data_IF_373826968646
#
_entry.id   IF_373826968646
#
_cell.length_a   1.000
_cell.length_b   1.000
_cell.length_c   1.000
_cell.angle_alpha   90.00
_cell.angle_beta   90.00
_cell.angle_gamma   90.00
#
_symmetry.space_group_name_H-M   'P 1'
#
loop_
_entity.id
_entity.type
_entity.pdbx_description
1 polymer ?
#
# COMPACT_ATOMS: atom_id res chain seq x y z
N UNK A 1 12.91 -19.68 -1.73
CA UNK A 1 14.29 -20.20 -1.41
C UNK A 1 14.91 -19.78 -0.31
N UNK A 2 15.59 -20.48 1.17
CA UNK A 2 16.20 -19.85 2.17
C UNK A 2 17.63 -19.51 2.48
N UNK A 3 17.19 -18.07 2.52
CA UNK A 3 17.81 -17.05 2.43
C UNK A 3 19.07 -16.80 3.59
N UNK A 4 18.51 -17.55 4.28
CA UNK A 4 19.62 -18.21 5.60
C UNK A 4 21.05 -19.21 4.98
N UNK A 5 20.56 -19.63 3.89
CA UNK A 5 21.72 -20.02 3.35
C UNK A 5 22.10 -20.00 2.02
N UNK A 6 21.58 -18.51 1.54
CA UNK A 6 21.86 -18.40 0.16
C UNK A 6 23.59 -18.12 0.25
N UNK A 7 24.07 -18.83 -1.29
CA UNK A 7 25.14 -18.88 -1.53
C UNK A 7 25.66 -17.05 -1.94
N UNK A 8 26.68 -16.87 -2.44
CA UNK A 8 27.43 -15.57 -2.90
C UNK A 8 26.50 -15.53 -4.29
N UNK A 9 26.58 -16.21 -4.98
CA UNK A 9 26.01 -15.76 -6.19
C UNK A 9 24.72 -15.81 -6.42
N UNK A 10 23.65 -16.05 -5.44
CA UNK A 10 22.13 -15.68 -5.11
C UNK A 10 22.16 -14.66 -4.53
N UNK A 11 22.98 -14.16 -3.56
CA UNK A 11 22.99 -12.53 -2.98
C UNK A 11 23.82 -11.51 -4.29
N UNK A 12 24.30 -11.88 -5.22
CA UNK A 12 24.82 -11.23 -6.41
C UNK A 12 23.76 -11.34 -7.59
N UNK A 13 22.84 -12.27 -7.69
CA UNK A 13 21.73 -11.93 -8.35
C UNK A 13 20.44 -11.25 -7.74
N UNK A 14 20.37 -11.28 -6.49
CA UNK A 14 19.53 -10.22 -5.98
C UNK A 14 20.04 -8.84 -6.07
N UNK A 15 21.23 -8.58 -5.62
CA UNK A 15 21.80 -6.86 -6.11
C UNK A 15 21.57 -6.79 -7.95
N UNK A 16 21.68 -7.33 -8.74
CA UNK A 16 21.16 -6.97 -9.85
C UNK A 16 20.03 -6.50 -9.69
N UNK A 17 19.00 -7.58 -9.44
CA UNK A 17 17.62 -7.32 -9.45
C UNK A 17 17.23 -5.87 -9.03
N UNK A 18 17.43 -6.24 -7.59
CA UNK A 18 17.58 -4.60 -6.89
C UNK A 18 17.98 -3.00 -7.82
N UNK A 19 19.15 -3.45 -8.14
CA UNK A 19 20.21 -2.31 -8.85
C UNK A 19 19.09 -1.64 -9.83
N UNK A 20 18.13 -3.03 -10.69
CA UNK A 20 17.11 -2.38 -12.31
C UNK A 20 16.16 -1.49 -11.59
N UNK A 21 15.63 -2.34 -10.50
CA UNK A 21 14.23 -1.75 -9.84
C UNK A 21 14.45 -0.72 -9.17
N UNK A 22 15.79 -0.13 -8.34
CA UNK A 22 15.83 1.22 -8.09
C UNK A 22 16.00 2.36 -9.21
N UNK A 23 16.75 1.66 -10.59
CA UNK A 23 16.70 2.42 -11.75
C UNK A 23 15.56 3.06 -12.17
N UNK A 24 14.76 1.60 -12.10
CA UNK A 24 13.42 1.82 -12.93
C UNK A 24 12.30 2.86 -12.01
N UNK A 25 12.68 3.02 -10.53
CA UNK A 25 12.27 3.54 -9.71
C UNK A 25 12.33 4.99 -9.71
N UNK A 26 13.76 5.28 -10.06
CA UNK A 26 14.64 6.75 -9.90
C UNK A 26 15.18 7.00 -8.61
N UNK A 27 15.17 5.81 -7.89
CA UNK A 27 15.15 5.26 -6.18
C UNK A 27 17.27 5.68 -6.15
N UNK A 28 18.04 6.61 -5.17
CA UNK A 28 18.82 6.18 -5.31
C UNK A 28 19.09 4.94 -4.43
N UNK A 29 20.49 4.20 -3.92
CA UNK A 29 20.92 2.86 -2.89
C UNK A 29 20.82 3.32 -1.39
N UNK A 30 21.35 5.04 -1.19
CA UNK A 30 20.82 5.49 -0.20
C UNK A 30 19.33 5.66 0.75
N UNK A 31 18.52 6.32 -0.11
CA UNK A 31 17.42 6.15 0.28
C UNK A 31 16.52 4.75 0.19
N UNK A 32 17.02 3.84 -0.46
CA UNK A 32 16.81 2.50 -0.74
C UNK A 32 16.72 1.86 0.90
N UNK A 33 18.56 1.89 0.91
CA UNK A 33 18.58 1.16 2.50
C UNK A 33 18.27 1.92 3.82
N UNK A 34 18.25 3.14 3.54
CA UNK A 34 17.51 4.04 4.81
C UNK A 34 16.10 3.94 5.03
N UNK A 35 15.13 4.34 3.91
CA UNK A 35 13.60 4.65 3.78
C UNK A 35 12.64 3.27 3.30
N UNK A 36 13.47 2.26 2.82
CA UNK A 36 12.35 1.27 2.54
C UNK A 36 12.80 0.14 3.34
N UNK A 37 13.90 0.12 3.57
CA UNK A 37 14.52 -1.23 4.25
C UNK A 37 14.85 -0.88 5.93
N UNK A 38 14.51 0.38 6.48
CA UNK A 38 14.43 0.84 8.07
C UNK A 38 15.40 -0.11 8.37
N UNK A 39 16.11 0.08 8.86
CA UNK A 39 17.39 -0.57 9.31
C UNK A 39 17.31 -0.09 11.01
N UNK A 40 17.72 -0.96 12.11
CA UNK A 40 17.62 -0.33 13.32
C UNK A 40 18.75 0.53 13.00
N UNK A 41 18.65 1.75 13.92
CA UNK A 41 19.21 3.11 13.67
C UNK A 41 20.20 3.28 14.10
N UNK A 42 21.41 2.55 14.20
CA UNK A 42 22.86 2.32 14.52
C UNK A 42 23.57 1.85 13.17
N UNK A 43 23.67 1.90 12.06
CA UNK A 43 23.95 1.50 11.24
C UNK A 43 24.24 2.46 9.58
N UNK A 44 25.03 3.60 10.07
CA UNK A 44 25.84 4.28 9.32
C UNK A 44 26.56 3.60 8.67
N UNK A 45 26.53 2.75 7.58
CA UNK A 45 28.02 1.33 6.88
C UNK A 45 27.82 2.28 5.70
N UNK A 46 28.62 3.27 5.30
CA UNK A 46 28.82 3.55 3.79
C UNK A 46 29.26 2.55 2.74
N UNK A 47 29.32 0.84 3.38
CA UNK A 47 29.83 0.27 2.46
C UNK A 47 28.90 -1.20 1.88
N UNK A 48 27.55 -0.49 2.15
CA UNK A 48 26.12 -1.39 1.73
C UNK A 48 25.81 -2.02 0.35
N UNK A 49 26.41 -1.09 -0.64
CA UNK A 49 26.27 -1.35 -1.77
C UNK A 49 27.16 -2.28 -2.75
N UNK A 50 28.54 -1.64 -1.85
CA UNK A 50 29.61 -2.56 -2.24
C UNK A 50 29.50 -4.27 -1.61
N UNK A 51 29.18 -4.21 -0.56
CA UNK A 51 29.14 -5.18 -0.26
C UNK A 51 28.25 -6.73 -0.79
N UNK A 52 26.69 -5.51 -0.85
CA UNK A 52 25.99 -6.10 -1.97
C UNK A 52 26.32 -6.77 -2.89
N UNK A 53 26.83 -5.75 -3.73
CA UNK A 53 27.52 -6.40 -5.30
C UNK A 53 28.92 -6.79 -5.08
N UNK A 54 29.33 -7.45 -4.34
CA UNK A 54 30.19 -8.15 -4.08
C UNK A 54 29.83 -9.62 -3.70
N UNK A 55 28.67 -9.80 -2.86
CA UNK A 55 27.38 -10.97 -2.67
C UNK A 55 27.47 -11.25 -1.30
N UNK A 56 28.70 -10.28 -0.61
CA UNK A 56 28.94 -10.52 0.66
C UNK A 56 28.03 -9.41 2.15
N UNK A 57 26.88 -9.46 1.18
CA UNK A 57 25.76 -8.68 2.59
C UNK A 57 25.35 -9.58 3.38
N UNK A 58 24.88 -9.40 4.39
CA UNK A 58 24.41 -10.23 5.52
C UNK A 58 23.20 -11.04 4.77
N UNK A 59 23.24 -12.32 5.41
CA UNK A 59 21.82 -12.90 4.65
C UNK A 59 20.50 -12.62 4.96
N UNK A 60 20.24 -12.10 6.48
CA UNK A 60 19.32 -11.39 7.18
C UNK A 60 18.91 -10.50 6.12
N UNK A 61 19.93 -9.49 6.31
CA UNK A 61 19.48 -8.49 5.34
C UNK A 61 19.06 -8.22 4.07
N UNK A 62 19.96 -9.63 3.09
CA UNK A 62 19.46 -10.44 1.95
C UNK A 62 17.78 -10.58 1.87
N UNK A 63 17.44 -11.26 3.11
CA UNK A 63 16.16 -11.83 2.98
C UNK A 63 15.24 -10.32 3.16
N UNK A 64 15.36 -9.52 3.79
CA UNK A 64 14.51 -7.85 4.19
C UNK A 64 14.52 -7.43 2.46
N UNK A 65 15.92 -7.46 1.50
CA UNK A 65 15.89 -7.01 0.29
C UNK A 65 14.88 -7.69 -0.54
N UNK A 66 14.86 -9.23 -0.38
CA UNK A 66 14.13 -9.97 -0.67
C UNK A 66 12.60 -9.64 -0.50
N UNK A 67 12.03 -9.72 0.22
CA UNK A 67 10.48 -9.65 0.74
C UNK A 67 10.42 -8.17 0.24
N UNK A 68 11.18 -7.11 0.46
CA UNK A 68 10.72 -5.95 -0.30
C UNK A 68 10.50 -5.76 -1.64
N UNK A 69 11.36 -6.57 -2.48
CA UNK A 69 11.39 -6.71 -3.96
C UNK A 69 9.96 -7.62 -4.15
N UNK A 70 9.57 -8.63 -3.51
CA UNK A 70 8.11 -9.60 -3.79
C UNK A 70 6.92 -8.78 -3.62
N UNK A 71 6.87 -7.77 -2.40
CA UNK A 71 6.27 -7.19 -1.53
C UNK A 71 5.47 -6.12 -3.29
N UNK A 72 6.67 -5.42 -3.54
CA UNK A 72 6.38 -3.93 -4.48
C UNK A 72 6.42 -4.50 -5.79
N UNK A 73 7.61 -4.81 -5.93
CA UNK A 73 8.07 -5.44 -7.72
C UNK A 73 8.33 -6.52 -8.07
N UNK A 74 7.82 -7.71 -7.67
CA UNK A 74 7.48 -9.10 -7.99
C UNK A 74 7.52 -9.31 -9.79
N UNK A 75 6.66 -8.71 -10.51
CA UNK A 75 6.55 -8.97 -11.52
C UNK A 75 7.65 -8.20 -12.28
N UNK A 76 8.66 -7.27 -12.14
CA UNK A 76 10.23 -6.58 -12.72
C UNK A 76 10.73 -7.53 -12.26
N UNK A 77 11.04 -8.22 -10.83
CA UNK A 77 11.87 -9.12 -10.39
C UNK A 77 11.86 -10.70 -11.19
N UNK A 78 10.21 -10.89 -11.49
CA UNK A 78 10.39 -12.31 -12.33
C UNK A 78 10.60 -12.41 -13.76
N UNK A 79 10.50 -10.57 -14.09
CA UNK A 79 10.93 -10.73 -15.82
C UNK A 79 12.32 -10.83 -15.75
N UNK A 80 13.37 -9.93 -14.52
CA UNK A 80 14.62 -9.66 -14.72
C UNK A 80 15.47 -10.72 -14.25
N UNK A 81 14.76 -12.16 -13.02
CA UNK A 81 16.00 -13.04 -12.86
C UNK A 81 14.30 -14.00 -12.61
N UNK A 82 13.99 -14.89 -13.15
CA UNK A 82 12.93 -15.91 -12.82
C UNK A 82 13.08 -16.91 -12.31
N UNK A 83 14.35 -17.33 -11.85
CA UNK A 83 14.84 -18.06 -11.57
C UNK A 83 15.52 -17.92 -9.79
N UNK A 84 15.19 -16.38 -9.49
CA UNK A 84 15.34 -16.48 -8.22
C UNK A 84 14.28 -15.62 -7.72
N UNK A 85 12.67 -15.48 -8.63
CA UNK A 85 11.93 -14.86 -8.27
C UNK A 85 10.85 -15.67 -9.24
N UNK A 86 9.66 -16.34 -8.39
CA UNK A 86 8.97 -17.26 -8.84
C UNK A 86 7.15 -16.20 -9.04
N UNK A 87 6.52 -16.72 -10.15
CA UNK A 87 5.07 -15.65 -10.01
C UNK A 87 4.46 -16.22 -8.61
N UNK A 88 4.65 -17.34 -8.70
CA UNK A 88 3.77 -18.09 -7.00
C UNK A 88 4.12 -17.15 -6.01
N UNK A 89 5.21 -16.55 -5.77
CA UNK A 89 5.21 -15.58 -4.27
C UNK A 89 4.64 -14.33 -4.46
N UNK A 90 3.52 -14.37 -5.29
CA UNK A 90 2.52 -13.19 -4.73
C UNK A 90 1.61 -13.89 -4.05
N UNK A 91 1.19 -13.03 -2.80
CA UNK A 91 -0.40 -14.16 -2.18
C UNK A 91 -1.38 -13.73 -3.35
N UNK A 92 -2.41 -14.25 -2.89
CA UNK A 92 -3.76 -14.32 -3.48
C UNK A 92 -4.68 -12.35 -3.35
N UNK A 93 -3.99 -11.66 -1.89
CA UNK A 93 -3.78 -10.44 -1.55
C UNK A 93 -3.80 -9.44 -2.69
N UNK A 94 -2.19 -10.01 -3.36
CA UNK A 94 -1.26 -8.87 -4.34
C UNK A 94 -1.71 -9.28 -5.56
N UNK A 95 -2.45 -10.82 -5.52
CA UNK A 95 -3.09 -10.63 -6.98
C UNK A 95 -4.72 -9.93 -7.09
N UNK A 96 -5.15 -10.13 -6.19
CA UNK A 96 -6.63 -9.63 -5.79
C UNK A 96 -6.25 -8.24 -6.26
N UNK A 97 -5.89 -7.17 -5.45
CA UNK A 97 -5.55 -5.57 -5.74
C UNK A 97 -4.63 -5.31 -7.15
N UNK A 98 -3.80 -6.21 -8.00
CA UNK A 98 -3.56 -5.92 -9.21
C UNK A 98 -4.48 -6.58 -10.35
N UNK A 99 -5.46 -6.92 -10.07
CA UNK A 99 -6.33 -7.58 -11.16
C UNK A 99 -7.64 -6.33 -10.99
N UNK A 100 -8.09 -6.63 -9.78
CA UNK A 100 -9.48 -5.74 -9.54
C UNK A 100 -9.15 -4.35 -9.07
N UNK A 101 -8.23 -3.81 -8.84
CA UNK A 101 -7.94 -2.47 -7.96
C UNK A 101 -7.47 -1.61 -8.96
N UNK A 102 -8.69 -0.72 -8.73
CA UNK A 102 -8.92 0.18 -9.22
C UNK A 102 -8.29 2.10 -9.05
N UNK A 103 -7.31 2.55 -9.86
CA UNK A 103 -7.09 3.79 -9.36
C UNK A 103 -7.64 4.91 -9.90
N UNK A 104 -7.79 6.08 -9.60
CA UNK A 104 -8.31 6.67 -10.74
C UNK A 104 -10.11 7.35 -9.87
N UNK A 105 -10.68 6.29 -9.13
CA UNK A 105 -11.55 6.69 -8.60
C UNK A 105 -11.87 6.95 -7.24
N UNK A 106 -10.32 6.52 -6.52
CA UNK A 106 -10.39 7.10 -4.78
C UNK A 106 -9.80 8.39 -5.65
N UNK A 107 -9.94 9.20 -4.47
CA UNK A 107 -9.25 10.93 -5.19
C UNK A 107 -9.08 11.49 -3.37
N UNK A 108 -7.79 11.80 -3.36
CA UNK A 108 -7.29 12.52 -1.62
C UNK A 108 -8.06 14.18 -2.00
N UNK A 109 -8.48 14.79 -1.03
CA UNK A 109 -9.28 15.81 -0.64
C UNK A 109 -8.76 16.46 0.09
N UNK A 110 -8.07 17.69 0.10
CA UNK A 110 -7.66 18.40 1.11
C UNK A 110 -8.68 19.52 1.52
N UNK A 111 -9.13 20.31 2.75
CA UNK A 111 -9.63 21.25 2.70
C UNK A 111 -8.64 22.81 1.84
N UNK A 112 -9.52 23.51 1.11
CA UNK A 112 -8.44 24.46 0.49
C UNK A 112 -7.86 25.37 1.53
N UNK A 113 -6.96 25.70 2.04
CA UNK A 113 -6.55 26.87 2.64
C UNK A 113 -5.61 27.68 1.66
N UNK A 114 -6.22 28.48 0.75
CA UNK A 114 -5.51 29.18 0.07
C UNK A 114 -6.30 29.79 -1.07
N UNK A 115 -5.85 30.92 -1.58
CA UNK A 115 -6.49 31.65 -3.17
C UNK A 115 -6.76 30.56 -4.09
N UNK A 116 -7.39 30.16 -4.96
CA UNK A 116 -7.86 29.51 -6.24
C UNK A 116 -6.65 30.18 -7.57
N UNK A 117 -5.39 29.45 -7.56
CA UNK A 117 -4.75 29.24 -8.54
C UNK A 117 -4.88 28.13 -9.04
N UNK A 118 -5.33 28.46 -10.67
CA UNK A 118 -5.44 27.22 -10.99
C UNK A 118 -3.58 26.68 -11.49
N UNK A 119 -4.01 24.98 -11.48
CA UNK A 119 -2.81 24.22 -11.40
C UNK A 119 -3.53 23.55 -12.69
N UNK A 120 -2.21 23.09 -13.73
CA UNK A 120 -2.39 22.16 -14.59
C UNK A 120 -2.59 20.27 -14.97
N UNK A 121 -3.98 19.73 -15.35
CA UNK A 121 -3.98 18.80 -15.12
C UNK A 121 -3.36 17.64 -15.40
N UNK A 122 -2.19 17.55 -16.01
CA UNK A 122 -1.84 16.46 -17.26
C UNK A 122 -0.33 15.59 -16.17
N UNK A 123 -0.61 14.68 -15.34
CA UNK A 123 -0.16 13.87 -14.93
C UNK A 123 -0.93 13.09 -13.93
N UNK A 124 -0.32 11.65 -13.57
CA UNK A 124 -1.45 10.44 -12.48
C UNK A 124 0.13 9.22 -12.64
N UNK A 125 -0.10 9.02 -11.58
CA UNK A 125 -1.32 8.47 -10.40
C UNK A 125 -0.22 8.48 -9.24
N UNK A 126 0.80 9.20 -8.68
CA UNK A 126 0.83 9.57 -7.41
C UNK A 126 0.15 11.25 -7.53
N UNK A 127 -0.61 11.27 -6.19
CA UNK A 127 -1.43 12.68 -5.64
C UNK A 127 0.05 13.91 -5.80
N UNK A 128 0.15 14.36 -6.77
CA UNK A 128 1.60 15.07 -7.44
C UNK A 128 1.42 15.91 -6.46
N UNK A 129 1.27 16.07 -5.15
CA UNK A 129 1.70 17.38 -4.33
C UNK A 129 1.80 15.96 -2.50
N UNK A 130 3.25 15.74 -2.48
CA UNK A 130 3.00 15.16 -0.85
C UNK A 130 2.38 16.18 -0.13
N UNK A 131 1.86 15.10 0.71
CA UNK A 131 1.04 15.46 1.69
C UNK A 131 2.20 15.62 3.34
N UNK A 132 2.35 16.94 3.50
CA UNK A 132 3.17 17.08 4.75
C UNK A 132 2.47 16.60 6.33
N UNK A 133 3.03 15.79 6.86
CA UNK A 133 2.56 15.17 7.96
C UNK A 133 1.50 16.44 8.62
N UNK A 134 0.80 15.80 9.71
CA UNK A 134 -0.59 16.71 10.06
C UNK A 134 -1.52 17.60 9.24
N UNK A 135 -1.10 17.82 8.09
CA UNK A 135 -1.98 18.34 7.23
C UNK A 135 -3.40 17.54 7.29
N UNK A 136 -4.68 18.04 7.38
CA UNK A 136 -6.02 17.64 7.03
C UNK A 136 -6.17 17.08 6.01
N UNK A 137 -6.77 15.90 5.76
CA UNK A 137 -7.92 15.46 4.14
C UNK A 137 -8.61 14.34 4.39
N UNK A 138 -9.21 14.48 3.37
CA UNK A 138 -10.24 13.16 3.37
C UNK A 138 -10.22 12.80 2.22
N UNK A 139 -10.88 11.28 1.88
CA UNK A 139 -11.00 10.79 0.47
C UNK A 139 -12.26 10.93 0.16
N UNK A 140 -12.32 10.90 -1.41
CA UNK A 140 -13.43 10.67 -2.10
C UNK A 140 -13.48 9.65 -2.84
N UNK A 141 -14.25 9.05 -2.82
CA UNK A 141 -14.22 7.42 -3.85
C UNK A 141 -15.44 8.02 -4.79
N UNK A 142 -14.97 7.33 -6.28
CA UNK A 142 -16.55 7.02 -6.59
C UNK A 142 -16.96 5.54 -7.17
N UNK A 143 -18.23 5.35 -6.90
CA UNK A 143 -18.56 4.11 -6.90
C UNK A 143 -19.59 3.64 -7.71
N UNK A 144 -19.62 2.56 -8.41
CA UNK A 144 -20.72 2.23 -9.38
C UNK A 144 -21.94 1.34 -9.12
N UNK A 145 -22.05 0.69 -7.49
CA UNK A 145 -22.64 -0.12 -7.21
C UNK A 145 -22.94 0.14 -5.34
N UNK A 146 -24.29 0.12 -4.92
CA UNK A 146 -24.44 0.41 -3.61
C UNK A 146 -23.95 -0.83 -2.80
N UNK A 147 -23.69 -0.59 -1.84
CA UNK A 147 -23.05 -1.85 -0.46
C UNK A 147 -22.22 -1.32 0.41
N UNK A 148 -21.40 -1.99 1.19
CA UNK A 148 -20.57 -0.92 2.18
C UNK A 148 -19.53 -1.09 1.74
N UNK A 149 -18.52 0.02 2.42
CA UNK A 149 -17.00 -0.15 2.40
C UNK A 149 -16.25 -1.08 3.50
N UNK A 150 -14.91 -0.81 3.18
CA UNK A 150 -13.81 -1.46 4.28
C UNK A 150 -12.54 -1.09 3.78
N UNK A 151 -12.22 0.18 4.22
CA UNK A 151 -10.72 0.41 4.35
C UNK A 151 -9.76 0.23 4.80
N UNK A 152 -8.60 0.15 3.94
CA UNK A 152 -7.82 -0.56 4.85
C UNK A 152 -6.41 0.24 3.80
N UNK A 153 -5.57 0.80 4.94
CA UNK A 153 -4.00 1.39 4.17
C UNK A 153 -2.52 0.41 4.47
N UNK A 154 -2.16 0.96 3.92
CA UNK A 154 -1.00 -0.38 3.60
C UNK A 154 0.18 0.81 3.89
N UNK A 155 1.05 0.38 5.33
CA UNK A 155 2.69 0.99 5.48
C UNK A 155 3.63 0.31 5.64
N UNK A 156 4.78 0.05 5.06
CA UNK A 156 5.57 -0.82 5.68
C UNK A 156 5.55 -2.09 4.45
N UNK A 157 4.69 -2.14 3.91
CA UNK A 157 4.39 -3.75 3.25
C UNK A 157 3.15 -4.23 4.05
N UNK A 158 2.78 -3.80 5.51
CA UNK A 158 1.53 -4.43 6.38
C UNK A 158 0.72 -3.60 6.05
N UNK A 159 -1.09 -4.16 5.81
CA UNK A 159 -2.11 -3.96 5.52
C UNK A 159 -2.56 -3.63 7.29
N UNK A 160 -3.44 -2.27 7.22
CA UNK A 160 -4.01 -2.09 8.26
C UNK A 160 -5.37 -1.65 8.20
N UNK A 161 -6.53 -2.40 9.06
CA UNK A 161 -7.64 -1.22 8.63
C UNK A 161 -7.90 -0.16 9.23
N UNK A 162 -8.56 1.08 8.59
CA UNK A 162 -9.01 2.28 9.13
C UNK A 162 -10.41 2.17 9.21
N UNK A 163 -10.42 3.31 10.16
CA UNK A 163 -11.65 3.73 10.23
C UNK A 163 -12.68 4.37 9.49
N UNK A 164 -13.60 4.19 9.42
CA UNK A 164 -14.68 5.32 8.49
C UNK A 164 -15.36 6.08 8.88
N UNK A 165 -16.30 5.89 9.76
CA UNK A 165 -16.80 6.65 10.47
C UNK A 165 -16.29 7.28 11.65
N UNK A 166 -17.23 8.28 12.44
CA UNK A 166 -16.88 9.50 13.20
C UNK A 166 -16.17 8.66 14.35
N UNK A 167 -17.04 7.96 14.81
CA UNK A 167 -16.22 6.84 16.47
C UNK A 167 -15.17 6.47 16.44
N UNK A 168 -14.21 6.49 15.23
CA UNK A 168 -13.20 6.08 15.44
C UNK A 168 -12.86 4.13 15.48
N UNK A 169 -13.92 3.55 15.73
CA UNK A 169 -14.11 2.19 15.64
C UNK A 169 -14.89 1.09 14.30
N UNK A 170 -15.35 2.14 13.91
CA UNK A 170 -16.20 1.49 12.91
C UNK A 170 -15.81 1.27 11.87
N UNK A 171 -15.18 0.17 11.00
CA UNK A 171 -14.02 -0.17 10.28
C UNK A 171 -15.47 -0.14 8.36
N UNK A 172 -15.79 -0.70 8.43
CA UNK A 172 -17.26 -0.86 7.55
C UNK A 172 -18.21 0.45 8.23
N UNK A 173 -18.56 1.23 6.71
CA UNK A 173 -19.94 1.80 6.64
C UNK A 173 -20.62 1.76 5.29
N UNK A 174 -22.16 2.05 5.26
CA UNK A 174 -22.81 2.08 4.09
C UNK A 174 -21.91 2.75 2.83
N UNK A 175 -22.12 2.40 1.69
CA UNK A 175 -21.59 3.34 0.65
C UNK A 175 -22.40 3.09 -0.26
N UNK A 176 -23.12 3.97 -0.66
CA UNK A 176 -24.32 4.17 -1.73
C UNK A 176 -23.40 4.42 -3.17
N UNK A 177 -24.02 3.74 -4.45
CA UNK A 177 -23.50 4.08 -5.47
C UNK A 177 -23.22 5.99 -5.85
N UNK A 178 -22.42 6.30 -6.47
CA UNK A 178 -21.81 7.48 -6.70
C UNK A 178 -20.66 8.00 -5.78
N UNK A 179 -20.89 9.43 -5.82
CA UNK A 179 -19.64 10.04 -4.55
C UNK A 179 -19.48 9.97 -3.15
N UNK A 180 -19.00 9.31 -2.86
CA UNK A 180 -19.05 8.84 -1.21
C UNK A 180 -17.64 9.50 -0.63
N UNK A 181 -17.74 10.78 0.02
CA UNK A 181 -16.76 10.94 1.51
C UNK A 181 -16.44 10.20 1.94
N UNK A 182 -14.99 9.82 2.33
CA UNK A 182 -14.07 8.46 3.24
C UNK A 182 -13.34 9.60 4.47
N UNK A 183 -13.49 9.41 5.54
CA UNK A 183 -14.21 8.75 6.75
C UNK A 183 -15.72 9.38 6.64
N UNK A 184 -16.60 9.81 7.32
CA UNK A 184 -17.68 10.44 6.93
C UNK A 184 -18.43 10.01 8.25
N UNK A 185 -19.21 11.08 9.06
CA UNK A 185 -19.98 11.17 9.69
C UNK A 185 -21.37 10.33 9.51
N UNK A 186 -21.61 9.24 9.80
CA UNK A 186 -23.09 8.53 9.41
C UNK A 186 -24.39 9.07 9.90
N UNK A 187 -24.56 9.86 10.82
CA UNK A 187 -25.68 10.17 11.01
C UNK A 187 -25.88 11.91 10.20
N UNK A 188 -25.11 12.84 9.59
CA UNK A 188 -24.67 13.88 9.32
C UNK A 188 -24.27 13.54 7.90
N UNK A 189 -23.71 12.78 6.94
CA UNK A 189 -22.75 12.65 6.02
C UNK A 189 -21.99 13.47 5.84
N UNK A 190 -21.43 14.52 6.58
CA UNK A 190 -20.29 15.20 6.33
C UNK A 190 -19.26 14.46 6.73
N UNK A 191 -17.97 14.70 5.67
CA UNK A 191 -17.17 14.33 5.84
C UNK A 191 -16.18 14.36 7.20
N UNK A 192 -15.25 13.19 7.94
CA UNK A 192 -14.27 13.47 8.54
C UNK A 192 -12.92 13.50 8.08
N UNK A 193 -11.93 14.33 8.74
CA UNK A 193 -10.81 14.80 8.47
C UNK A 193 -10.11 13.96 9.09
N UNK A 194 -8.95 12.96 8.57
CA UNK A 194 -8.07 12.71 8.91
C UNK A 194 -6.34 13.62 9.01
N UNK A 195 -5.51 13.19 9.61
CA UNK A 195 -4.33 13.57 9.53
C UNK A 195 -3.14 12.76 9.80
N UNK A 196 -1.80 12.05 8.70
CA UNK A 196 -0.86 11.09 9.19
C UNK A 196 0.09 12.59 10.28
N UNK A 197 0.23 12.01 11.16
CA UNK A 197 1.26 12.81 12.40
C UNK A 197 2.61 12.34 12.20
N UNK A 198 2.84 10.72 11.77
CA UNK A 198 3.69 10.30 12.67
C UNK A 198 4.91 9.36 11.22
N UNK A 199 3.74 9.11 10.63
CA UNK A 199 4.64 8.18 9.42
C UNK A 199 4.71 8.46 7.99
N UNK A 200 6.10 9.30 7.96
CA UNK A 200 6.33 9.57 6.73
C UNK A 200 6.57 8.66 5.49
N UNK A 201 6.52 8.50 4.33
CA UNK A 201 6.77 7.81 3.02
C UNK A 201 5.84 7.71 2.63
N UNK A 202 5.53 6.25 1.55
CA UNK A 202 4.49 5.97 0.56
C UNK A 202 3.60 5.29 1.82
N UNK A 203 2.44 5.19 1.51
CA UNK A 203 1.44 4.47 2.39
C UNK A 203 -0.26 4.44 0.86
N UNK A 204 -0.10 3.15 1.00
CA UNK A 204 -0.77 2.70 0.20
C UNK A 204 -2.72 2.62 0.55
N UNK A 205 -3.51 3.10 -0.02
CA UNK A 205 -4.93 2.47 0.22
C UNK A 205 -5.79 1.89 -0.45
N UNK A 206 -6.52 1.00 0.12
CA UNK A 206 -7.81 -0.02 -0.53
C UNK A 206 -9.36 0.44 -0.15
N UNK A 207 -10.07 0.56 -0.69
CA UNK A 207 -11.25 0.61 -0.47
C UNK A 207 -12.38 -0.30 -0.72
N UNK A 208 -12.29 -1.23 -0.31
CA UNK A 208 -13.30 -2.79 -0.85
C UNK A 208 -14.59 -2.73 -0.41
N UNK A 209 -15.50 -2.37 -1.67
CA UNK A 209 -16.99 -2.05 -1.96
C UNK A 209 -17.69 -3.66 -2.37
N UNK A 210 -18.55 -3.86 -1.41
CA UNK A 210 -19.07 -4.84 -1.45
C UNK A 210 -20.64 -5.06 -0.85
N UNK A 211 -21.50 -6.06 -0.99
CA UNK A 211 -22.85 -6.55 -0.15
C UNK A 211 -22.38 -6.39 1.21
N UNK A 212 -23.29 -5.64 2.06
CA UNK A 212 -22.94 -6.17 3.49
C UNK A 212 -22.63 -7.80 4.21
N UNK A 213 -23.51 -8.50 3.59
CA UNK A 213 -22.93 -10.12 3.79
C UNK A 213 -21.61 -10.14 3.84
N UNK A 214 -20.93 -9.69 2.51
CA UNK A 214 -19.64 -9.75 2.26
C UNK A 214 -18.59 -8.73 3.27
N UNK A 215 -19.20 -7.98 3.88
CA UNK A 215 -17.67 -6.77 4.19
C UNK A 215 -17.86 -7.05 5.62
N UNK A 216 -18.96 -7.06 6.03
CA UNK A 216 -19.64 -7.04 7.55
C UNK A 216 -18.09 -8.32 8.65
N UNK A 217 -18.71 -9.37 8.04
CA UNK A 217 -17.74 -10.76 8.19
C UNK A 217 -16.17 -10.59 8.63
N UNK A 218 -16.10 -9.66 7.78
CA UNK A 218 -14.31 -9.28 7.84
C UNK A 218 -14.04 -8.21 8.96
N UNK A 219 -14.40 -7.11 8.80
CA UNK A 219 -14.81 -6.30 9.99
C UNK A 219 -14.33 -6.33 11.31
N UNK A 220 -15.56 -7.80 11.80
CA UNK A 220 -15.51 -8.54 12.91
C UNK A 220 -14.09 -9.24 13.08
N UNK A 221 -13.58 -9.60 12.60
CA UNK A 221 -12.17 -10.27 12.42
C UNK A 221 -11.05 -8.87 12.80
N UNK A 222 -11.54 -7.51 12.51
CA UNK A 222 -10.21 -7.10 12.33
C UNK A 222 -10.31 -6.39 13.23
N UNK A 223 -8.52 -5.19 13.98
CA UNK A 223 -8.57 -5.31 15.10
C UNK A 223 -7.88 -3.70 14.65
N UNK A 224 -8.07 -2.41 14.73
CA UNK A 224 -7.63 -1.01 14.72
C UNK A 224 -5.98 -0.76 15.28
N UNK A 225 -4.75 -0.92 14.46
CA UNK A 225 -3.85 -0.35 14.96
C UNK A 225 -2.88 -1.57 15.08
N UNK A 226 -3.79 -3.14 14.09
CA UNK A 226 -3.35 -4.07 14.34
C UNK A 226 -3.01 -4.72 12.35
N UNK A 227 -1.53 -4.97 12.98
CA UNK A 227 -1.59 -5.62 11.08
C UNK A 227 -2.34 -6.27 11.14
N UNK A 228 -3.17 -6.76 9.73
CA UNK A 228 -3.89 -7.57 9.56
C UNK A 228 -2.65 -8.65 8.80
N UNK A 229 -3.34 -10.08 9.27
CA UNK A 229 -2.37 -11.49 9.31
C UNK A 229 -2.46 -11.80 7.40
N UNK A 230 -1.46 -12.06 6.73
CA UNK A 230 -1.79 -12.38 5.21
C UNK A 230 -2.44 -13.80 5.37
N UNK A 231 -2.93 -14.36 5.82
CA UNK A 231 -3.95 -15.88 5.55
C UNK A 231 -5.23 -15.06 5.71
N UNK A 232 -5.21 -13.79 6.49
CA UNK A 232 -6.80 -12.91 6.77
C UNK A 232 -7.06 -12.13 5.28
N UNK A 233 -5.95 -11.62 4.92
CA UNK A 233 -6.05 -10.87 3.80
C UNK A 233 -6.08 -11.71 2.59
N UNK A 234 -6.15 -12.65 2.34
CA UNK A 234 -6.04 -13.66 1.24
C UNK A 234 -7.22 -14.34 1.40
N UNK A 235 -8.04 -14.45 2.53
CA UNK A 235 -9.22 -15.26 2.51
C UNK A 235 -10.06 -13.76 2.19
N UNK A 236 -10.15 -12.26 2.52
CA UNK A 236 -10.94 -11.25 1.84
C UNK A 236 -10.55 -11.73 0.45
N UNK A 237 -9.46 -12.00 0.04
CA UNK A 237 -9.49 -11.77 -1.46
C UNK A 237 -10.43 -12.79 -2.28
N UNK A 238 -10.08 -13.75 -1.37
CA UNK A 238 -10.99 -15.29 -2.07
C UNK A 238 -12.02 -14.78 -1.91
N UNK A 239 -12.93 -14.48 -1.22
CA UNK A 239 -14.45 -13.74 -0.80
C UNK A 239 -14.38 -12.74 -1.66
N UNK A 240 -14.25 -11.97 -2.20
CA UNK A 240 -14.30 -10.93 -2.87
C UNK A 240 -14.27 -11.04 -4.34
N UNK A 241 -13.18 -12.02 -5.05
CA UNK A 241 -13.71 -12.73 -6.57
C UNK A 241 -14.94 -13.67 -6.24
N UNK A 242 -14.72 -14.75 -5.38
CA UNK A 242 -16.20 -14.91 -5.66
C UNK A 242 -17.16 -14.91 -5.83
N UNK A 243 -17.32 -13.41 -5.06
CA UNK A 243 -18.67 -12.76 -5.77
C UNK A 243 -18.87 -12.63 -6.35
N UNK A 244 -20.07 -12.09 -6.55
CA UNK A 244 -20.68 -12.07 -8.42
C UNK A 244 -20.29 -11.13 -8.95
N UNK A 245 -19.58 -11.14 -10.09
CA UNK A 245 -18.96 -9.78 -10.84
C UNK A 245 -20.13 -8.79 -11.15
N UNK A 246 -20.29 -7.98 -10.83
CA UNK A 246 -20.43 -6.44 -10.74
C UNK A 246 -21.36 -6.12 -9.34
N UNK A 247 -20.91 -7.12 -7.99
CA UNK A 247 -21.62 -6.43 -7.04
C UNK A 247 -20.07 -6.03 -6.12
N UNK A 248 -19.07 -5.84 -6.85
CA UNK A 248 -17.94 -5.79 -5.65
C UNK A 248 -17.34 -4.89 -6.57
N UNK A 249 -16.17 -3.96 -5.94
CA UNK A 249 -15.40 -2.90 -6.78
C UNK A 249 -14.06 -2.70 -5.73
N UNK A 250 -12.84 -2.65 -5.96
CA UNK A 250 -12.03 -2.45 -5.33
C UNK A 250 -11.24 -0.54 -5.65
N UNK A 251 -11.16 -0.01 -5.07
CA UNK A 251 -10.49 1.45 -4.99
C UNK A 251 -9.01 1.53 -4.56
N UNK A 252 -8.18 1.88 -5.13
CA UNK A 252 -6.85 2.06 -4.51
C UNK A 252 -6.36 3.51 -4.91
N UNK A 253 -5.63 4.15 -3.74
CA UNK A 253 -5.19 5.33 -3.94
C UNK A 253 -3.48 5.27 -3.41
N UNK A 254 -2.61 5.53 -3.60
CA UNK A 254 -1.24 6.08 -3.08
C UNK A 254 -0.98 7.47 -2.64
N UNK A 255 -0.23 7.32 -1.77
CA UNK A 255 0.05 8.77 -1.27
C UNK A 255 1.17 9.05 -0.52
N UNK A 256 1.97 10.67 -0.73
CA UNK A 256 3.44 9.79 -0.18
C UNK A 256 3.29 11.01 0.75
N UNK A 257 3.75 10.91 2.10
CA UNK A 257 3.68 11.64 3.52
C UNK A 257 5.27 11.96 3.22
N UNK A 258 5.06 13.81 3.97
CA UNK A 258 6.77 14.21 4.11
C UNK A 258 6.46 15.07 5.28
N UNK A 259 7.52 15.00 6.02
CA UNK A 259 7.82 16.16 7.14
C UNK A 259 7.31 17.47 6.59
N UNK A 260 6.85 18.06 7.42
CA UNK A 260 6.61 19.84 7.06
C UNK A 260 7.63 20.51 7.33
#
# INVERSE_FOLDING_TARGET
>A
MDWLKATTGERKALHRVTSAILKTEGLGWQQFFLDELKPPLHVADTYHQSNFAKGTIARGRALRIYNWIVANHLDLAVRLDPRLFDPSLKSDWQHFLGSQGRYGDAQLVRPQHGRNLVERADKNPVADNPVPLGQSFWFLIRNAIDGFVLGLEEYEGDWFPMALAHDDVTMAVPCPAGKQPLPYNIDTGQPVMLSERADAGLHGFAFLVGPESLVRPFERQLTLGHAILPETLDAIAHDFIESDAGTMAVHRLNIIFVNG
#
